data_IF_294410440729
#
_entry.id   IF_294410440729
#
_cell.length_a   1.000
_cell.length_b   1.000
_cell.length_c   1.000
_cell.angle_alpha   90.00
_cell.angle_beta   90.00
_cell.angle_gamma   90.00
#
_symmetry.space_group_name_H-M   'P 1'
#
loop_
_entity.id
_entity.type
_entity.pdbx_description
1 polymer ?
#
# COMPACT_ATOMS: atom_id res chain seq x y z
N UNK A 1 6.27 -2.04 36.15
CA UNK A 1 5.99 -1.49 34.52
C UNK A 1 6.61 -0.20 34.68
N UNK A 2 7.35 0.39 33.71
CA UNK A 2 7.00 1.99 33.35
C UNK A 2 6.44 2.59 32.96
N UNK A 3 5.08 2.15 32.58
CA UNK A 3 3.87 3.13 32.06
C UNK A 3 2.69 1.65 32.46
N UNK A 4 1.61 2.41 33.09
CA UNK A 4 0.31 1.79 33.98
C UNK A 4 0.27 1.69 35.19
N UNK A 5 -0.60 1.05 36.19
CA UNK A 5 -0.52 0.32 37.02
C UNK A 5 0.58 -0.85 37.85
N UNK A 6 1.60 -0.05 38.55
CA UNK A 6 2.70 -0.86 39.13
C UNK A 6 1.36 -2.12 40.56
N UNK A 7 1.74 -3.68 40.27
CA UNK A 7 1.13 -4.56 40.50
C UNK A 7 1.39 -4.78 42.03
N UNK A 8 2.54 -4.11 42.51
CA UNK A 8 3.15 -4.48 43.55
C UNK A 8 2.70 -3.15 44.99
N UNK A 9 2.39 -2.25 44.24
CA UNK A 9 2.35 -0.58 44.88
C UNK A 9 1.10 -0.52 44.76
N UNK A 10 0.35 -0.73 43.83
CA UNK A 10 -0.99 -0.43 43.17
C UNK A 10 -1.20 1.68 42.73
N UNK A 11 0.30 2.03 42.58
CA UNK A 11 0.50 3.24 42.01
C UNK A 11 0.45 3.34 41.07
N UNK A 12 -0.01 3.98 39.83
CA UNK A 12 -0.54 4.89 38.64
C UNK A 12 1.07 5.47 38.29
N UNK A 13 2.19 4.66 36.90
CA UNK A 13 3.11 5.31 36.63
C UNK A 13 3.23 5.59 35.29
N UNK A 14 3.33 6.92 34.79
CA UNK A 14 3.36 7.56 33.22
C UNK A 14 1.82 7.68 32.64
N UNK A 15 1.12 7.43 33.26
CA UNK A 15 -0.30 7.00 32.43
C UNK A 15 -1.04 8.37 32.39
N UNK A 16 -1.11 9.80 32.82
CA UNK A 16 -1.34 10.97 32.96
C UNK A 16 -2.59 11.29 33.05
N UNK A 17 -3.28 10.51 33.81
CA UNK A 17 -4.54 10.46 33.95
C UNK A 17 -5.65 9.74 33.01
N UNK A 18 -5.17 9.37 32.06
CA UNK A 18 -5.81 8.56 31.10
C UNK A 18 -6.19 7.13 31.25
N UNK A 19 -7.11 6.99 31.59
CA UNK A 19 -7.42 5.30 32.03
C UNK A 19 -7.13 4.22 30.92
N UNK A 20 -6.57 4.67 29.68
CA UNK A 20 -6.62 3.30 28.59
C UNK A 20 -5.25 3.24 29.23
N UNK A 21 -3.84 4.03 30.11
CA UNK A 21 -2.59 3.47 29.99
C UNK A 21 -2.60 2.99 31.45
N UNK A 22 -3.89 2.34 31.89
CA UNK A 22 -3.61 2.14 33.19
C UNK A 22 -2.91 0.65 33.23
N UNK A 23 -3.63 -0.35 32.14
CA UNK A 23 -2.91 -1.52 32.02
C UNK A 23 -1.83 -1.46 30.83
N UNK A 24 -1.18 -0.31 30.81
CA UNK A 24 0.06 -0.26 30.23
C UNK A 24 -0.02 0.01 28.73
N UNK A 25 0.85 -0.28 28.12
CA UNK A 25 1.09 -0.21 26.69
C UNK A 25 0.88 -1.88 26.13
N UNK A 26 0.08 -1.81 25.41
CA UNK A 26 -0.13 -3.03 24.35
C UNK A 26 1.19 -3.34 23.82
N UNK A 27 1.69 -4.48 23.73
CA UNK A 27 3.08 -5.11 23.51
C UNK A 27 3.05 -4.99 21.82
N UNK A 28 1.82 -5.29 21.40
CA UNK A 28 1.33 -5.64 19.92
C UNK A 28 1.43 -4.04 19.08
N UNK A 29 1.28 -2.93 19.84
CA UNK A 29 0.70 -1.57 19.42
C UNK A 29 2.51 -0.56 19.49
N UNK A 30 3.13 -1.24 20.40
CA UNK A 30 4.40 -0.67 20.94
C UNK A 30 5.66 -1.27 19.53
N UNK A 31 5.54 -2.43 19.32
CA UNK A 31 6.19 -2.75 18.17
C UNK A 31 5.90 -2.52 16.80
N UNK A 32 4.27 -2.32 16.50
CA UNK A 32 3.69 -1.40 15.22
C UNK A 32 4.02 -0.14 15.30
N UNK A 33 3.96 0.55 16.46
CA UNK A 33 4.81 1.83 15.96
C UNK A 33 5.92 2.00 16.26
N UNK A 34 7.17 1.36 16.74
CA UNK A 34 8.02 1.45 16.69
C UNK A 34 8.99 0.88 14.99
N UNK A 35 8.02 -0.04 14.57
CA UNK A 35 8.21 -0.73 13.25
C UNK A 35 8.06 0.60 12.41
N UNK A 36 6.89 1.28 12.22
CA UNK A 36 6.19 2.72 11.85
C UNK A 36 7.50 3.72 11.70
N UNK A 37 7.97 4.06 12.38
CA UNK A 37 8.69 5.01 13.01
C UNK A 37 10.07 4.66 12.04
N UNK A 38 10.60 3.35 12.25
CA UNK A 38 11.74 2.51 11.80
C UNK A 38 11.88 2.94 10.48
N UNK A 39 10.79 2.88 9.74
CA UNK A 39 10.40 2.44 8.49
C UNK A 39 10.71 3.55 7.59
N UNK A 40 10.00 5.02 8.24
CA UNK A 40 9.76 6.59 8.32
C UNK A 40 11.57 6.82 7.84
N UNK A 41 12.12 6.41 9.02
CA UNK A 41 13.49 6.74 9.20
C UNK A 41 14.36 5.86 8.10
N UNK A 42 14.42 4.76 7.61
CA UNK A 42 14.54 4.30 6.73
C UNK A 42 14.55 5.22 4.92
N UNK A 43 13.03 5.39 4.98
CA UNK A 43 12.40 5.80 3.81
C UNK A 43 13.54 7.39 3.32
N UNK A 44 13.29 7.94 4.77
CA UNK A 44 13.48 9.62 4.24
C UNK A 44 15.70 9.31 4.17
N UNK A 45 16.40 8.10 4.63
CA UNK A 45 17.67 7.86 3.83
C UNK A 45 17.55 7.57 2.67
N UNK A 46 16.62 6.41 2.43
CA UNK A 46 17.11 6.22 0.76
C UNK A 46 16.28 7.19 -0.44
N UNK A 47 15.28 7.74 0.20
CA UNK A 47 14.97 8.81 -0.95
C UNK A 47 14.91 9.78 -1.27
N UNK A 48 15.45 10.28 0.52
CA UNK A 48 15.21 11.94 0.66
C UNK A 48 16.27 12.70 0.18
N UNK A 49 17.74 12.04 0.05
CA UNK A 49 19.03 12.62 -0.94
C UNK A 49 18.79 12.68 -2.33
N UNK A 50 18.15 11.82 -3.32
CA UNK A 50 18.55 11.71 -4.38
C UNK A 50 16.98 11.81 -5.32
N UNK A 51 15.49 11.16 -4.66
CA UNK A 51 14.50 11.26 -5.53
C UNK A 51 13.56 12.29 -5.93
N UNK A 52 14.21 13.59 -5.96
CA UNK A 52 13.25 15.11 -6.00
C UNK A 52 14.02 15.94 -6.81
N UNK A 53 15.10 15.84 -7.17
CA UNK A 53 16.33 16.74 -8.47
C UNK A 53 15.81 15.91 -10.26
N UNK A 54 14.50 16.85 -10.08
CA UNK A 54 14.04 17.33 -11.88
C UNK A 54 13.14 16.59 -12.77
N UNK A 55 12.26 15.89 -12.16
CA UNK A 55 11.08 15.27 -12.63
C UNK A 55 10.09 16.70 -12.78
N UNK A 56 10.17 17.37 -14.12
CA UNK A 56 9.20 18.17 -14.31
C UNK A 56 8.38 17.31 -14.58
N UNK A 57 7.26 17.40 -13.86
CA UNK A 57 6.29 17.25 -14.04
C UNK A 57 5.14 17.52 -14.62
N UNK A 58 5.20 17.55 -16.78
CA UNK A 58 4.40 18.41 -17.07
C UNK A 58 3.08 17.74 -16.80
N UNK A 59 1.93 18.91 -17.50
CA UNK A 59 0.45 18.65 -17.11
C UNK A 59 0.22 17.39 -17.89
N UNK A 60 0.25 16.07 -17.27
CA UNK A 60 -0.42 15.25 -18.26
C UNK A 60 -1.58 14.73 -18.49
N UNK A 61 -2.39 15.40 -19.58
CA UNK A 61 -4.10 15.21 -19.60
C UNK A 61 -4.38 13.48 -20.28
N UNK A 62 -5.11 12.83 -19.63
CA UNK A 62 -5.24 11.30 -20.02
C UNK A 62 -6.44 11.87 -20.82
N UNK A 63 -6.07 11.04 -22.25
CA UNK A 63 -7.76 11.27 -23.46
C UNK A 63 -8.44 10.23 -22.71
N UNK A 64 -10.04 10.95 -22.73
CA UNK A 64 -10.82 10.18 -21.98
C UNK A 64 -11.41 8.90 -22.88
N UNK A 65 -10.54 8.76 -24.02
CA UNK A 65 -10.54 7.58 -24.76
C UNK A 65 -9.87 6.18 -24.50
N UNK A 66 -8.67 6.76 -23.85
CA UNK A 66 -7.74 5.64 -23.31
C UNK A 66 -8.73 5.09 -22.10
N UNK A 67 -9.16 5.84 -21.26
CA UNK A 67 -9.94 5.82 -19.89
C UNK A 67 -10.90 4.63 -20.15
N UNK A 68 -11.92 4.76 -21.81
CA UNK A 68 -12.76 4.01 -21.77
C UNK A 68 -12.43 3.06 -22.26
N UNK A 69 -11.62 2.69 -23.47
CA UNK A 69 -10.74 1.65 -23.75
C UNK A 69 -10.21 0.97 -22.74
N UNK A 70 -10.07 1.01 -21.66
CA UNK A 70 -8.85 0.24 -20.53
C UNK A 70 -10.52 0.11 -19.55
N UNK A 71 -11.90 0.34 -19.55
CA UNK A 71 -12.61 -0.30 -18.78
C UNK A 71 -12.46 -1.90 -18.63
N UNK A 72 -12.36 -2.26 -19.74
CA UNK A 72 -12.49 -3.83 -19.46
C UNK A 72 -10.99 -4.18 -18.83
N UNK A 73 -9.94 -3.90 -19.16
CA UNK A 73 -8.62 -4.05 -18.38
C UNK A 73 -8.61 -3.67 -16.75
N UNK A 74 -9.40 -2.68 -16.66
CA UNK A 74 -9.56 -2.43 -15.32
C UNK A 74 -10.41 -3.08 -14.41
N UNK A 75 -11.31 -3.57 -15.07
CA UNK A 75 -12.88 -4.85 -14.04
C UNK A 75 -11.83 -5.84 -14.47
N UNK A 76 -10.73 -6.31 -14.84
CA UNK A 76 -10.52 -7.33 -14.86
C UNK A 76 -8.96 -7.69 -14.06
N UNK A 77 -8.31 -6.85 -14.06
CA UNK A 77 -7.39 -6.20 -12.97
C UNK A 77 -8.01 -6.31 -11.39
N UNK A 78 -9.39 -5.74 -11.14
CA UNK A 78 -9.83 -5.67 -9.85
C UNK A 78 -10.17 -6.96 -9.61
N UNK A 79 -10.90 -7.47 -10.70
CA UNK A 79 -10.83 -9.03 -10.07
C UNK A 79 -9.79 -9.68 -9.90
N UNK A 80 -8.88 -10.17 -10.55
CA UNK A 80 -7.08 -10.46 -10.18
C UNK A 80 -6.90 -9.54 -8.37
N UNK A 81 -6.52 -8.66 -8.12
CA UNK A 81 -6.81 -7.27 -6.96
C UNK A 81 -7.20 -7.85 -5.96
N UNK A 82 -8.99 -7.89 -6.23
CA UNK A 82 -10.03 -8.15 -5.05
C UNK A 82 -9.61 -9.51 -4.51
N UNK A 83 -9.28 -11.01 -5.46
CA UNK A 83 -8.86 -12.23 -5.10
C UNK A 83 -7.37 -12.00 -4.28
N UNK A 84 -6.50 -11.52 -5.08
CA UNK A 84 -5.00 -11.52 -4.04
C UNK A 84 -5.31 -10.56 -2.81
N UNK A 85 -6.36 -9.48 -2.29
CA UNK A 85 -6.76 -9.42 -1.67
C UNK A 85 -7.05 -10.30 -0.06
N UNK A 86 -8.06 -10.95 -0.44
CA UNK A 86 -8.17 -12.31 -0.02
C UNK A 86 -7.27 -13.19 1.06
N UNK A 87 -6.18 -12.75 0.07
CA UNK A 87 -5.12 -14.02 0.20
C UNK A 87 -4.09 -13.10 1.62
N UNK A 88 -4.02 -13.79 3.17
CA UNK A 88 -3.34 -13.06 3.93
C UNK A 88 -1.73 -13.26 3.64
N UNK A 89 -1.27 -11.84 3.62
CA UNK A 89 0.09 -11.61 3.19
C UNK A 89 0.12 -11.24 1.70
N UNK A 90 -0.38 -11.67 1.10
CA UNK A 90 -0.03 -11.43 -0.65
C UNK A 90 -0.60 -10.24 -1.25
N UNK A 91 -1.53 -9.54 -0.45
CA UNK A 91 -2.30 -7.99 -1.05
C UNK A 91 -1.47 -7.10 -1.91
N UNK A 92 -1.60 -6.06 -2.15
CA UNK A 92 -1.90 -5.23 -3.47
C UNK A 92 -0.14 -4.71 -4.14
N UNK A 93 0.79 -5.63 -3.63
CA UNK A 93 2.03 -5.37 -4.54
C UNK A 93 1.85 -6.82 -5.40
N UNK A 94 1.44 -7.93 -5.01
CA UNK A 94 1.15 -8.86 -5.35
C UNK A 94 -0.16 -9.14 -6.76
N UNK A 95 -0.80 -8.38 -6.03
CA UNK A 95 -2.05 -8.04 -6.89
C UNK A 95 -1.75 -7.72 -8.01
N UNK A 96 -1.22 -6.33 -8.15
CA UNK A 96 -1.11 -5.94 -9.08
C UNK A 96 -0.08 -6.51 -9.96
N UNK A 97 0.76 -6.95 -9.61
CA UNK A 97 1.81 -7.66 -10.53
C UNK A 97 1.39 -8.77 -11.35
N UNK A 98 0.37 -9.18 -10.48
CA UNK A 98 -0.51 -10.48 -11.48
C UNK A 98 -1.51 -9.88 -12.42
N UNK A 99 -1.85 -8.83 -11.90
CA UNK A 99 -2.87 -7.57 -12.81
C UNK A 99 -1.79 -7.45 -14.39
N UNK A 100 -1.15 -7.32 -13.83
CA UNK A 100 -0.22 -6.68 -15.10
C UNK A 100 0.68 -7.90 -15.93
N UNK A 101 0.75 -9.15 -15.39
CA UNK A 101 1.49 -10.25 -16.31
C UNK A 101 0.39 -10.71 -16.86
N UNK A 102 -0.89 -10.77 -15.91
CA UNK A 102 -1.93 -11.33 -16.80
C UNK A 102 -2.59 -10.63 -17.98
N UNK A 103 -2.50 -9.24 -18.05
CA UNK A 103 -2.47 -7.97 -19.51
C UNK A 103 -2.10 -7.80 -20.40
N UNK A 104 -0.37 -8.44 -19.87
CA UNK A 104 0.31 -8.58 -20.12
C UNK A 104 0.16 -10.18 -21.59
N UNK A 105 -0.09 -10.85 -20.99
CA UNK A 105 -0.28 -12.11 -21.35
C UNK A 105 -1.19 -12.20 -22.42
N UNK A 106 -2.28 -11.73 -22.14
CA UNK A 106 -3.54 -11.37 -22.91
C UNK A 106 -3.46 -10.59 -24.47
N UNK A 107 -3.10 -9.43 -23.98
CA UNK A 107 -2.62 -8.81 -24.66
C UNK A 107 -2.21 -9.33 -26.08
N UNK A 108 -2.87 -8.93 -27.48
CA UNK A 108 -2.22 -9.21 -28.98
C UNK A 108 -0.98 -8.88 -29.07
N UNK A 109 -0.80 -7.18 -28.63
CA UNK A 109 0.23 -6.69 -28.92
C UNK A 109 1.33 -6.52 -27.82
N UNK A 110 2.07 -7.24 -27.37
CA UNK A 110 3.22 -7.06 -26.14
C UNK A 110 4.37 -6.21 -26.35
N UNK A 111 4.51 -5.65 -27.81
CA UNK A 111 5.59 -4.65 -27.95
C UNK A 111 5.37 -3.10 -27.21
N UNK A 112 4.53 -2.77 -26.63
CA UNK A 112 4.47 -1.35 -26.30
C UNK A 112 4.08 -1.57 -24.62
N UNK A 113 4.14 -3.10 -23.87
CA UNK A 113 4.31 -3.10 -22.52
C UNK A 113 5.53 -2.95 -21.73
N UNK A 114 5.63 -1.51 -21.24
CA UNK A 114 7.03 -1.96 -20.16
C UNK A 114 7.86 -0.07 -20.96
N UNK A 115 6.51 0.50 -22.45
CA UNK A 115 7.00 1.55 -23.38
C UNK A 115 5.66 2.64 -23.07
N UNK A 116 4.61 2.93 -21.99
CA UNK A 116 4.01 3.48 -21.70
C UNK A 116 1.99 2.95 -21.95
N UNK A 117 2.33 1.46 -22.22
CA UNK A 117 1.13 1.43 -22.96
C UNK A 117 -0.15 1.12 -21.81
N UNK A 118 -1.36 2.07 -22.13
CA UNK A 118 -2.22 2.18 -21.32
C UNK A 118 -2.95 1.17 -20.54
N UNK A 119 -2.93 -0.36 -21.17
CA UNK A 119 -3.55 -1.13 -20.65
C UNK A 119 -2.41 -2.08 -19.47
N UNK A 120 -1.10 -1.23 -19.70
CA UNK A 120 0.18 -2.05 -18.73
C UNK A 120 0.28 -1.11 -17.61
N UNK A 121 -0.59 0.05 -17.60
CA UNK A 121 -0.59 1.01 -16.41
C UNK A 121 -2.09 0.90 -15.60
N UNK A 122 -3.23 0.55 -16.44
CA UNK A 122 -4.77 0.33 -15.71
C UNK A 122 -4.95 -1.09 -15.38
N UNK A 123 -4.23 -2.02 -15.55
CA UNK A 123 -4.36 -2.76 -15.19
C UNK A 123 -3.77 -3.22 -13.51
N UNK A 124 -2.58 -2.64 -13.13
CA UNK A 124 -1.93 -2.99 -11.93
C UNK A 124 -2.41 -1.97 -11.21
N UNK A 125 -2.38 -0.74 -11.50
CA UNK A 125 -3.05 0.31 -10.42
C UNK A 125 -4.97 -0.35 -9.84
N UNK A 126 -5.68 -0.68 -11.17
CA UNK A 126 -7.10 -1.67 -10.64
C UNK A 126 -6.64 -2.78 -9.55
N UNK A 127 -5.84 -3.48 -10.08
CA UNK A 127 -5.74 -4.74 -9.13
C UNK A 127 -4.89 -4.01 -7.70
N UNK A 128 -4.06 -2.95 -7.58
CA UNK A 128 -3.35 -2.61 -5.93
C UNK A 128 -4.88 -1.83 -5.57
N UNK A 129 -6.01 -0.93 -5.78
CA UNK A 129 -6.82 -0.13 -5.30
C UNK A 129 -7.72 -1.65 -4.94
N UNK A 130 -8.16 -2.17 -5.77
CA UNK A 130 -8.86 -3.69 -5.39
C UNK A 130 -8.37 -4.38 -4.38
N UNK A 131 -6.99 -4.64 -4.32
CA UNK A 131 -6.73 -5.73 -3.06
C UNK A 131 -6.94 -5.07 -2.09
N UNK A 132 -7.18 -3.70 -1.83
CA UNK A 132 -7.51 -2.98 -0.43
C UNK A 132 -8.81 -3.04 -0.21
N UNK A 133 -9.59 -3.21 -1.07
CA UNK A 133 -11.18 -3.65 -0.71
C UNK A 133 -10.83 -5.12 -0.77
N UNK A 134 -9.97 -5.73 -1.01
CA UNK A 134 -10.62 -7.43 -0.46
C UNK A 134 -10.07 -7.98 0.60
N UNK A 135 -9.20 -6.97 1.29
CA UNK A 135 -8.17 -6.99 2.58
C UNK A 135 -8.96 -6.31 3.84
N UNK A 136 -10.14 -5.69 3.70
CA UNK A 136 -11.07 -5.28 4.78
C UNK A 136 -12.19 -6.86 4.68
#
# INVERSE_FOLDING_TARGET
AMIGVDKSTGLTRFTGGSLHLFDGVDFLVAIVGLFAVAEVFVFIESHGRDSAIGVKLEKIRIPVRDIINSGWTMLRGTGIGFVAGLLPGAGASLGSFLAYMLEKSTARDKSTFGKGEPKGITAPEAGNNAAAGGAL
#
